data_IF_638597124266
#
_entry.id   IF_638597124266
#
_cell.length_a   1.000
_cell.length_b   1.000
_cell.length_c   1.000
_cell.angle_alpha   90.00
_cell.angle_beta   90.00
_cell.angle_gamma   90.00
#
_symmetry.space_group_name_H-M   'P 1'
#
loop_
_entity.id
_entity.type
_entity.pdbx_description
1 polymer ?
#
# COMPACT_ATOMS: atom_id res chain seq x y z
N UNK A 1 13.80 3.27 5.74
CA UNK A 1 13.84 2.36 6.74
C UNK A 1 12.91 1.68 6.55
N UNK A 2 12.73 0.21 6.27
CA UNK A 2 11.88 -0.91 6.02
C UNK A 2 11.65 -2.25 6.99
N UNK A 3 10.40 -2.28 7.48
CA UNK A 3 9.96 -3.03 8.50
C UNK A 3 11.03 -3.27 9.47
N UNK A 4 11.78 -1.92 10.32
CA UNK A 4 12.32 -2.06 11.27
C UNK A 4 11.24 -2.03 12.62
N UNK A 5 11.76 -2.34 14.05
CA UNK A 5 10.90 -1.81 15.21
C UNK A 5 10.71 -0.67 15.42
N UNK A 6 9.81 0.19 16.19
CA UNK A 6 10.13 1.46 15.80
C UNK A 6 10.51 2.26 16.30
N UNK A 7 11.63 1.84 17.65
CA UNK A 7 12.43 2.20 18.69
C UNK A 7 13.48 2.62 17.90
N UNK A 8 13.83 1.73 17.44
CA UNK A 8 15.33 1.47 16.14
C UNK A 8 15.06 2.51 15.06
N UNK A 9 14.15 2.91 14.56
CA UNK A 9 14.01 3.68 13.27
C UNK A 9 13.29 5.18 14.26
N UNK A 10 13.37 5.26 14.92
CA UNK A 10 13.17 6.41 15.65
C UNK A 10 14.68 7.14 15.70
N UNK A 11 15.29 6.23 16.31
CA UNK A 11 16.50 6.20 17.07
C UNK A 11 17.69 6.18 16.00
N UNK A 12 17.56 6.15 14.38
CA UNK A 12 18.32 6.02 13.26
C UNK A 12 17.79 7.71 13.15
N UNK A 13 16.80 7.73 12.94
CA UNK A 13 16.00 8.97 12.27
C UNK A 13 16.93 10.31 13.07
N UNK A 14 16.94 10.08 14.09
CA UNK A 14 17.52 11.39 15.18
C UNK A 14 18.63 11.62 15.20
N UNK A 15 19.45 10.14 14.85
CA UNK A 15 21.14 10.25 14.96
C UNK A 15 21.86 10.70 13.68
N UNK A 16 20.96 10.58 12.14
CA UNK A 16 21.83 10.75 10.58
C UNK A 16 20.97 12.63 10.34
N UNK A 17 21.90 12.86 9.89
CA UNK A 17 21.90 14.22 9.00
C UNK A 17 21.02 14.41 8.00
N UNK A 18 20.92 13.03 7.71
CA UNK A 18 19.87 12.76 6.17
C UNK A 18 18.53 12.78 6.45
N UNK A 19 17.79 12.84 5.29
CA UNK A 19 16.26 12.73 5.57
C UNK A 19 15.93 11.09 5.74
N UNK A 20 15.29 10.51 6.31
CA UNK A 20 14.68 8.97 6.68
C UNK A 20 13.31 8.80 6.18
N UNK A 21 13.18 8.01 4.75
CA UNK A 21 11.81 7.91 4.61
C UNK A 21 11.42 6.47 5.25
N UNK A 22 10.01 6.32 5.60
CA UNK A 22 9.85 4.94 6.57
C UNK A 22 8.59 4.31 5.26
N UNK A 23 8.83 2.90 5.66
CA UNK A 23 7.92 2.18 5.37
C UNK A 23 7.65 1.03 6.20
N UNK A 24 6.26 0.78 6.95
CA UNK A 24 5.75 -0.19 8.25
C UNK A 24 7.48 0.30 9.06
N UNK A 25 8.14 1.12 9.37
CA UNK A 25 9.05 1.78 10.68
C UNK A 25 8.34 2.29 11.79
N UNK A 26 8.93 3.37 11.77
CA UNK A 26 8.34 4.58 12.69
C UNK A 26 7.77 5.76 12.09
N UNK A 27 6.91 6.25 12.74
CA UNK A 27 6.17 7.54 11.72
C UNK A 27 6.55 8.67 12.21
N UNK A 28 8.27 8.78 12.65
CA UNK A 28 8.93 9.84 13.19
C UNK A 28 10.57 9.38 12.49
N UNK A 29 10.03 8.77 10.84
CA UNK A 29 10.70 8.86 9.97
C UNK A 29 10.28 10.39 9.21
N UNK A 30 11.32 11.24 8.60
CA UNK A 30 11.33 12.44 7.94
C UNK A 30 10.05 12.59 7.36
N UNK A 31 10.14 11.21 6.49
CA UNK A 31 8.65 11.15 5.17
C UNK A 31 8.35 9.51 5.27
N UNK A 32 6.89 8.97 4.86
CA UNK A 32 6.94 7.85 4.24
C UNK A 32 6.28 7.65 2.91
N UNK A 33 6.76 6.01 2.28
CA UNK A 33 6.18 5.53 1.42
C UNK A 33 5.29 4.42 1.70
N UNK A 34 4.06 4.27 0.68
CA UNK A 34 4.05 3.24 0.54
C UNK A 34 3.58 2.80 -0.84
N UNK A 35 3.32 1.25 -1.25
CA UNK A 35 3.32 0.69 -2.35
C UNK A 35 1.91 1.31 -2.92
N UNK A 36 1.29 1.74 -3.92
CA UNK A 36 0.53 2.30 -4.38
C UNK A 36 -0.76 1.40 -4.54
N UNK A 37 -0.13 0.14 -5.14
CA UNK A 37 -1.38 -0.92 -5.06
C UNK A 37 -1.84 -1.96 -3.99
N UNK A 38 -0.82 -1.74 -3.10
CA UNK A 38 -1.71 -2.30 -1.21
C UNK A 38 -2.02 -0.92 -1.02
N UNK A 39 -1.94 0.27 -0.88
CA UNK A 39 -2.90 1.68 -0.24
C UNK A 39 -4.05 1.66 -1.47
N UNK A 40 -4.50 0.79 -2.47
CA UNK A 40 -5.50 1.09 -3.60
C UNK A 40 -5.83 -0.47 -3.26
N UNK A 41 -5.37 -1.17 -2.90
CA UNK A 41 -5.95 -2.50 -2.38
C UNK A 41 -6.67 -3.47 -4.03
N UNK A 42 -5.64 -3.24 -4.99
CA UNK A 42 -5.86 -4.05 -6.42
C UNK A 42 -5.29 -5.27 -6.35
N UNK A 43 -4.36 -5.90 -5.27
CA UNK A 43 -4.06 -7.40 -5.01
C UNK A 43 -5.17 -7.64 -3.82
N UNK A 44 -5.78 -8.72 -3.46
CA UNK A 44 -6.48 -9.06 -2.31
C UNK A 44 -5.61 -10.22 -1.24
N UNK A 45 -5.25 -11.46 -2.08
CA UNK A 45 -4.63 -12.35 -0.72
C UNK A 45 -3.13 -11.78 -0.18
N UNK A 46 -2.17 -10.87 -0.14
CA UNK A 46 -1.33 -10.57 0.50
C UNK A 46 -1.89 -9.18 0.89
N UNK A 47 -1.71 -8.95 2.11
CA UNK A 47 -1.79 -7.59 2.86
C UNK A 47 -0.78 -7.71 3.87
N UNK A 48 0.26 -6.65 3.75
CA UNK A 48 1.45 -5.91 4.77
C UNK A 48 0.64 -5.41 5.60
N UNK A 49 0.54 -5.64 6.93
CA UNK A 49 0.33 -5.53 8.50
C UNK A 49 0.54 -3.92 8.25
N UNK A 50 1.25 -3.22 7.79
CA UNK A 50 2.36 -2.18 7.88
C UNK A 50 1.11 -0.93 7.22
N UNK A 51 0.49 -1.74 5.98
CA UNK A 51 -0.42 -0.89 5.10
C UNK A 51 -1.23 -0.45 5.38
N UNK A 52 -2.03 0.71 5.97
CA UNK A 52 -3.16 1.39 5.85
C UNK A 52 -3.84 1.61 4.00
N UNK A 53 -4.88 0.47 4.05
CA UNK A 53 -5.77 0.59 2.61
C UNK A 53 -6.84 1.51 2.96
N UNK A 54 -6.66 2.45 1.56
CA UNK A 54 -7.90 3.47 1.04
C UNK A 54 -8.79 3.02 0.45
N UNK A 55 -8.84 2.42 -0.56
CA UNK A 55 -9.80 1.52 -1.75
C UNK A 55 -9.64 0.19 -1.91
N UNK A 56 -10.39 -0.17 -2.21
CA UNK A 56 -10.75 -1.91 -2.86
C UNK A 56 -10.67 -2.19 -4.13
N UNK A 57 -9.69 -0.95 -4.92
CA UNK A 57 -9.67 -1.23 -6.04
C UNK A 57 -9.78 -2.74 -7.18
N UNK A 58 -9.29 -3.30 -6.56
CA UNK A 58 -8.96 -4.71 -6.73
C UNK A 58 -10.59 -5.44 -6.79
N UNK A 59 -11.46 -5.48 -6.41
CA UNK A 59 -13.03 -5.72 -6.15
C UNK A 59 -13.65 -5.00 -7.12
N UNK A 60 -13.54 -3.25 -7.30
CA UNK A 60 -14.32 -3.12 -8.38
C UNK A 60 -13.83 -3.25 -10.01
N UNK A 61 -12.66 -3.43 -9.93
CA UNK A 61 -11.87 -4.03 -11.03
C UNK A 61 -12.28 -5.59 -11.37
N UNK A 62 -12.61 -6.00 -10.63
CA UNK A 62 -13.74 -7.78 -10.59
C UNK A 62 -14.94 -7.60 -11.43
N UNK A 63 -15.73 -6.47 -10.73
CA UNK A 63 -16.52 -6.37 -10.96
C UNK A 63 -17.11 -5.73 -12.13
N UNK A 64 -15.99 -4.64 -12.71
CA UNK A 64 -15.84 -4.00 -14.00
C UNK A 64 -15.83 -4.68 -15.22
N UNK A 65 -14.79 -5.91 -14.82
CA UNK A 65 -14.44 -6.78 -15.69
C UNK A 65 -15.41 -7.84 -16.56
N UNK A 66 -16.18 -8.51 -15.09
CA UNK A 66 -17.56 -9.22 -15.20
C UNK A 66 -18.91 -8.39 -15.96
N UNK A 67 -19.20 -7.29 -15.56
CA UNK A 67 -20.36 -6.57 -16.30
C UNK A 67 -19.46 -6.18 -17.78
N UNK A 68 -18.59 -5.91 -18.17
CA UNK A 68 -18.01 -5.82 -19.65
C UNK A 68 -18.28 -7.63 -20.15
N UNK A 69 -17.84 -8.65 -19.72
CA UNK A 69 -17.44 -9.70 -20.06
C UNK A 69 -19.28 -10.01 -20.93
N UNK A 70 -20.23 -9.68 -20.00
CA UNK A 70 -21.08 -10.10 -19.76
C UNK A 70 -22.30 -9.21 -20.99
N UNK A 71 -21.84 -8.16 -21.12
CA UNK A 71 -22.47 -6.85 -22.09
C UNK A 71 -21.59 -7.11 -23.73
N UNK A 72 -20.13 -7.72 -23.92
CA UNK A 72 -19.63 -7.85 -24.94
C UNK A 72 -20.04 -9.63 -25.40
N UNK A 73 -20.49 -10.62 -24.89
CA UNK A 73 -21.10 -11.77 -24.84
C UNK A 73 -22.31 -11.80 -25.40
N UNK A 74 -23.24 -10.22 -25.15
CA UNK A 74 -24.33 -10.06 -25.76
C UNK A 74 -24.17 -9.02 -26.89
N UNK A 75 -23.49 -10.13 -27.70
CA UNK A 75 -23.21 -9.44 -29.33
C UNK A 75 -25.22 -8.97 -29.39
N UNK A 76 -25.50 -7.77 -30.06
CA UNK A 76 -25.96 -6.75 -31.01
C UNK A 76 -26.30 -7.84 -32.02
#
# INVERSE_FOLDING_TARGET
>A
LEKRPEALARLITEQVAIPTIGIGASPACDGQILVVDDMLGLFGTFRPRFVKRYAALGSDAEAAIAAYAKDAGRSH
#
